data_IF_168875029433
#
_entry.id   IF_168875029433
#
_cell.length_a   1.000
_cell.length_b   1.000
_cell.length_c   1.000
_cell.angle_alpha   90.00
_cell.angle_beta   90.00
_cell.angle_gamma   90.00
#
_symmetry.space_group_name_H-M   'P 1'
#
loop_
_entity.id
_entity.type
_entity.pdbx_description
1 polymer ?
#
# COMPACT_ATOMS: atom_id res chain seq x y z
N UNK A 1 -7.74 8.11 -9.22
CA UNK A 1 -8.68 8.48 -8.51
C UNK A 1 -8.98 7.13 -7.83
N UNK A 2 -9.06 7.49 -6.33
CA UNK A 2 -9.26 5.84 -4.99
C UNK A 2 -11.14 6.47 -5.03
N UNK A 3 -11.71 5.39 -5.00
CA UNK A 3 -13.00 5.09 -4.77
C UNK A 3 -12.85 3.87 -3.71
N UNK A 4 -13.84 4.26 -2.36
CA UNK A 4 -14.17 3.38 -1.51
C UNK A 4 -14.82 1.83 -2.03
N UNK A 5 -13.85 0.93 -1.61
CA UNK A 5 -13.86 -0.89 -1.81
C UNK A 5 -14.97 -1.25 -1.54
N UNK A 6 -15.44 -1.96 -2.18
CA UNK A 6 -16.38 -2.70 -1.84
C UNK A 6 -16.31 -4.30 -2.45
N UNK A 7 -15.45 -4.23 -2.99
CA UNK A 7 -15.25 -6.18 -3.83
C UNK A 7 -14.21 -6.28 -3.02
N UNK A 8 -14.71 -7.26 -1.89
CA UNK A 8 -13.42 -7.90 -1.32
C UNK A 8 -12.61 -8.92 -1.75
N UNK A 9 -13.84 -9.90 -2.94
CA UNK A 9 -13.37 -10.76 -3.53
C UNK A 9 -11.72 -10.49 -4.75
N UNK A 10 -12.19 -8.95 -5.39
CA UNK A 10 -11.40 -8.71 -6.23
C UNK A 10 -9.94 -8.26 -5.23
N UNK A 11 -10.04 -7.67 -4.11
CA UNK A 11 -8.72 -7.14 -3.25
C UNK A 11 -8.36 -8.12 -2.94
N UNK A 12 -8.72 -9.17 -2.28
CA UNK A 12 -8.13 -10.33 -2.05
C UNK A 12 -7.49 -11.36 -3.31
N UNK A 13 -7.90 -11.52 -3.94
CA UNK A 13 -6.88 -12.00 -5.41
C UNK A 13 -6.37 -11.61 -6.08
N UNK A 14 -6.09 -10.00 -5.78
CA UNK A 14 -5.01 -9.55 -6.61
C UNK A 14 -3.94 -9.42 -5.32
N UNK A 15 -4.66 -9.59 -4.43
CA UNK A 15 -2.97 -9.17 -2.89
C UNK A 15 -2.45 -10.47 -3.17
N UNK A 16 -3.56 -11.50 -2.86
CA UNK A 16 -2.76 -12.74 -3.07
C UNK A 16 -1.95 -13.27 -4.26
N UNK A 17 -2.20 -12.94 -5.10
CA UNK A 17 -1.43 -12.74 -6.85
C UNK A 17 -0.07 -12.44 -7.15
N UNK A 18 -0.69 -11.09 -6.45
CA UNK A 18 0.62 -10.19 -6.40
C UNK A 18 1.88 -10.74 -5.39
N UNK A 19 1.50 -11.19 -4.56
CA UNK A 19 2.26 -11.62 -2.91
C UNK A 19 2.70 -12.84 -3.25
N UNK A 20 2.00 -13.56 -4.18
CA UNK A 20 2.79 -15.49 -4.23
C UNK A 20 4.11 -15.60 -4.10
N UNK A 21 5.05 -15.03 -4.93
CA UNK A 21 6.36 -15.23 -4.65
C UNK A 21 7.07 -14.66 -3.39
N UNK A 22 6.72 -14.18 -2.98
CA UNK A 22 7.24 -13.47 -1.88
C UNK A 22 6.81 -13.96 -0.47
N UNK A 23 5.38 -14.69 -0.56
CA UNK A 23 4.72 -15.62 0.26
C UNK A 23 5.64 -17.10 0.40
N UNK A 24 5.69 -17.15 -1.24
CA UNK A 24 6.33 -18.61 -1.10
C UNK A 24 7.81 -18.76 -0.69
N UNK A 25 8.26 -17.88 -1.58
CA UNK A 25 10.06 -18.07 -0.37
C UNK A 25 10.44 -17.99 1.05
N UNK A 26 9.22 -17.29 1.63
CA UNK A 26 8.74 -17.06 3.16
C UNK A 26 8.32 -18.15 3.96
N UNK A 27 7.91 -19.04 3.38
CA UNK A 27 6.60 -20.62 3.61
C UNK A 27 5.63 -19.93 4.42
N UNK A 28 5.49 -18.77 4.00
CA UNK A 28 4.08 -18.29 4.59
C UNK A 28 2.71 -18.60 3.55
N UNK A 29 1.91 -19.36 4.31
CA UNK A 29 0.64 -19.64 3.32
C UNK A 29 -0.19 -18.66 3.53
N UNK A 30 -0.93 -18.04 2.62
CA UNK A 30 -2.14 -17.53 2.56
C UNK A 30 -3.15 -17.36 3.50
N UNK A 31 -3.46 -16.34 4.34
CA UNK A 31 -4.25 -16.85 5.09
C UNK A 31 -6.02 -15.75 4.92
N UNK A 32 -6.82 -16.78 4.36
CA UNK A 32 -7.86 -16.21 4.01
C UNK A 32 -9.04 -15.12 5.00
N UNK A 33 -8.56 -15.57 6.13
CA UNK A 33 -9.65 -15.55 7.40
C UNK A 33 -8.76 -14.14 7.71
N UNK A 34 -7.82 -14.05 7.77
CA UNK A 34 -7.18 -12.65 8.49
C UNK A 34 -7.43 -11.59 7.31
N UNK A 35 -7.09 -11.85 6.25
CA UNK A 35 -7.44 -10.74 4.93
C UNK A 35 -8.96 -10.83 5.40
N UNK A 36 -10.17 -11.23 5.17
CA UNK A 36 -11.49 -10.73 5.74
C UNK A 36 -11.83 -9.82 6.95
N UNK A 37 -10.11 -10.12 8.29
CA UNK A 37 -11.12 -9.75 9.37
C UNK A 37 -10.36 -8.41 8.80
N UNK A 38 -9.37 -8.24 8.12
CA UNK A 38 -9.17 -6.87 8.22
C UNK A 38 -9.67 -6.21 7.61
N UNK A 39 -10.48 -6.60 6.68
CA UNK A 39 -11.20 -5.76 5.38
C UNK A 39 -12.47 -4.74 6.17
N UNK A 40 -12.54 -5.31 7.58
CA UNK A 40 -13.49 -4.45 8.41
C UNK A 40 -12.93 -3.39 9.12
N UNK A 41 -11.46 -3.57 9.74
CA UNK A 41 -10.88 -2.89 10.27
C UNK A 41 -9.96 -1.65 9.41
N UNK A 42 -9.65 -2.09 8.43
CA UNK A 42 -9.10 -1.17 7.27
C UNK A 42 -9.94 -0.07 6.12
N UNK A 43 -9.34 0.53 6.39
CA UNK A 43 -9.51 1.65 4.88
C UNK A 43 -9.28 1.33 3.86
N UNK A 44 -10.62 0.98 3.17
CA UNK A 44 -10.06 0.27 1.53
C UNK A 44 -10.59 1.11 0.58
N UNK A 45 -9.79 1.16 -0.55
CA UNK A 45 -10.32 2.04 -1.62
C UNK A 45 -9.84 1.13 -2.72
N UNK A 46 -10.51 1.33 -3.76
CA UNK A 46 -10.07 0.95 -5.25
C UNK A 46 -9.52 1.73 -6.02
N UNK A 47 -8.57 1.70 -6.63
CA UNK A 47 -8.12 2.78 -7.23
C UNK A 47 -8.37 2.73 -9.15
N UNK A 48 -8.80 3.88 -9.59
CA UNK A 48 -9.40 3.98 -10.97
C UNK A 48 -8.27 5.19 -11.63
N UNK A 49 -7.82 4.73 -12.78
CA UNK A 49 -7.17 5.57 -13.96
C UNK A 49 -8.11 5.19 -14.89
N UNK A 50 -8.49 6.46 -15.48
CA UNK A 50 -9.27 6.59 -16.43
C UNK A 50 -10.58 6.07 -17.19
N UNK A 51 -10.75 5.70 -15.63
CA UNK A 51 -12.24 4.68 -15.47
C UNK A 51 -12.41 3.62 -15.50
N UNK A 52 -10.65 3.18 -15.63
CA UNK A 52 -10.41 1.66 -15.31
C UNK A 52 -9.66 1.29 -13.79
N UNK A 53 -10.40 -0.24 -13.37
CA UNK A 53 -9.83 -0.16 -11.53
C UNK A 53 -8.76 -1.04 -12.00
N UNK A 54 -7.88 0.06 -11.71
CA UNK A 54 -6.20 -0.82 -11.64
C UNK A 54 -5.77 -1.36 -10.51
N UNK A 55 -6.40 -1.22 -9.47
CA UNK A 55 -5.50 -1.66 -8.18
C UNK A 55 -6.85 -1.71 -6.86
N UNK A 56 -5.76 -1.59 -5.82
CA UNK A 56 -6.63 -1.23 -4.32
C UNK A 56 -5.39 -0.71 -3.84
N UNK A 57 -5.92 -0.32 -2.33
CA UNK A 57 -5.10 0.65 -1.57
C UNK A 57 -5.75 0.96 -0.59
N UNK A 58 -4.78 0.45 0.80
CA UNK A 58 -5.39 0.17 2.19
C UNK A 58 -5.04 0.68 3.23
N UNK A 59 -5.25 1.49 4.47
CA UNK A 59 -4.75 1.96 5.46
C UNK A 59 -5.76 1.94 6.58
N UNK A 60 -4.32 2.47 7.52
CA UNK A 60 -5.03 1.91 9.24
C UNK A 60 -4.04 3.60 9.66
N UNK A 61 -4.77 3.97 10.37
CA UNK A 61 -4.55 5.17 11.26
C UNK A 61 -4.67 4.85 12.40
N UNK A 62 -3.61 5.69 13.15
CA UNK A 62 -2.97 5.48 14.53
C UNK A 62 -2.30 7.11 15.22
N UNK A 63 -2.72 8.36 15.67
CA UNK A 63 -2.77 9.08 16.27
C UNK A 63 -2.48 10.16 15.47
N UNK A 64 -1.18 10.24 14.94
CA UNK A 64 -0.73 11.46 13.67
C UNK A 64 0.03 10.60 12.53
N UNK A 65 -0.36 9.69 12.45
CA UNK A 65 0.31 8.32 11.34
C UNK A 65 -0.77 8.04 10.65
N UNK A 66 -0.62 7.83 9.29
CA UNK A 66 -1.27 7.20 8.19
C UNK A 66 -0.23 5.73 7.95
N UNK A 67 -0.72 4.72 8.16
CA UNK A 67 -0.27 3.08 7.39
C UNK A 67 -0.78 2.96 6.45
N UNK A 68 0.27 2.93 5.62
CA UNK A 68 -0.31 2.05 3.90
C UNK A 68 0.00 0.53 4.26
N UNK A 69 -1.25 0.39 4.37
CA UNK A 69 -1.46 -1.31 4.45
C UNK A 69 -0.89 -2.19 3.16
N UNK A 70 -1.60 -1.76 2.09
CA UNK A 70 -1.60 -2.54 1.16
C UNK A 70 -1.69 -1.25 -0.09
N UNK A 71 -0.71 -1.30 -1.05
CA UNK A 71 -1.09 -1.00 -2.66
C UNK A 71 -0.23 -1.94 -3.18
N UNK A 72 -1.71 -2.48 -4.18
CA UNK A 72 -1.48 -3.44 -5.34
C UNK A 72 -1.72 -3.26 -6.72
N UNK A 73 -1.43 -2.68 -7.75
CA UNK A 73 -2.09 -2.65 -8.91
C UNK A 73 -1.82 -4.05 -9.43
N UNK A 74 -2.95 -4.28 -10.71
CA UNK A 74 -3.11 -5.24 -11.85
C UNK A 74 -1.55 -5.52 -12.53
N UNK A 75 -1.07 -6.28 -12.86
CA UNK A 75 -0.20 -6.54 -13.34
C UNK A 75 0.27 -6.12 -14.68
N UNK A 76 -0.86 -6.07 -15.79
CA UNK A 76 -1.62 -5.29 -17.15
C UNK A 76 -1.01 -3.90 -16.54
N UNK A 77 -1.03 -3.16 -15.80
CA UNK A 77 -0.88 -1.64 -15.50
C UNK A 77 0.41 -1.02 -14.75
N UNK A 78 1.25 -2.37 -14.44
CA UNK A 78 2.18 -1.93 -13.93
C UNK A 78 3.46 -1.50 -15.49
N UNK A 79 4.42 -0.42 -14.86
CA UNK A 79 5.47 0.24 -15.66
C UNK A 79 4.81 1.18 -16.50
N UNK A 80 3.68 1.86 -16.16
CA UNK A 80 3.16 2.71 -16.71
C UNK A 80 2.88 4.34 -16.00
N UNK A 81 3.52 4.05 -15.26
CA UNK A 81 4.00 5.29 -14.42
C UNK A 81 2.61 5.27 -12.99
N UNK A 82 1.41 4.15 -12.98
CA UNK A 82 0.45 4.27 -12.10
C UNK A 82 0.64 4.54 -11.13
N UNK A 83 1.89 3.50 -10.24
CA UNK A 83 1.89 3.52 -9.19
C UNK A 83 2.81 4.59 -8.58
N UNK A 84 3.62 5.13 -9.11
CA UNK A 84 3.85 6.92 -9.01
C UNK A 84 3.06 7.59 -8.65
N UNK A 85 1.87 7.81 -9.53
CA UNK A 85 0.49 8.38 -9.32
C UNK A 85 -0.08 7.99 -8.02
N UNK A 86 -0.05 6.68 -7.67
CA UNK A 86 -0.89 6.72 -6.76
C UNK A 86 -0.17 6.66 -5.52
N UNK A 87 1.26 6.89 -5.61
CA UNK A 87 1.80 7.13 -4.59
C UNK A 87 1.69 8.74 -4.10
N UNK A 88 1.92 9.78 -5.05
CA UNK A 88 1.41 10.98 -4.88
C UNK A 88 0.14 10.90 -4.07
N UNK A 89 -0.73 10.43 -4.65
CA UNK A 89 -2.56 10.59 -3.93
C UNK A 89 -2.55 9.71 -2.50
N UNK A 90 -1.91 8.94 -1.96
CA UNK A 90 -1.57 8.32 -1.12
C UNK A 90 -1.11 9.19 0.01
N UNK A 91 0.26 10.30 -0.45
CA UNK A 91 0.65 11.20 0.24
C UNK A 91 -0.22 12.39 0.20
N UNK A 92 -0.86 12.55 -0.25
CA UNK A 92 -2.08 13.34 -0.26
C UNK A 92 -3.12 13.19 0.84
N UNK A 93 -3.46 11.82 0.60
CA UNK A 93 -4.75 10.89 1.53
C UNK A 93 -4.02 11.25 3.29
N UNK A 94 -2.61 10.96 3.48
CA UNK A 94 -2.03 11.19 4.71
C UNK A 94 -2.29 12.55 4.90
N UNK A 95 -1.78 13.46 4.08
CA UNK A 95 -1.87 14.59 4.51
C UNK A 95 -3.30 15.41 5.04
N UNK A 96 -4.58 14.99 4.26
CA UNK A 96 -5.81 14.96 4.27
C UNK A 96 -6.37 14.26 5.83
N UNK A 97 -5.53 13.74 6.46
CA UNK A 97 -5.87 12.79 7.55
C UNK A 97 -5.36 13.32 8.76
N UNK A 98 -4.50 14.88 8.22
CA UNK A 98 -3.87 15.51 9.38
C UNK A 98 -2.54 14.94 9.80
N UNK A 99 -2.15 14.13 9.42
CA UNK A 99 -0.80 12.98 9.86
C UNK A 99 -0.11 14.06 9.93
N UNK A 100 0.90 13.23 10.54
CA UNK A 100 2.71 13.74 10.26
C UNK A 100 3.83 12.90 10.04
N UNK A 101 3.13 11.34 9.55
CA UNK A 101 3.91 10.63 9.42
C UNK A 101 3.11 9.60 8.46
N UNK A 102 3.45 9.04 7.50
CA UNK A 102 3.09 7.96 6.51
C UNK A 102 3.99 6.60 6.87
N UNK A 103 3.82 5.54 7.10
CA UNK A 103 4.55 4.58 7.16
C UNK A 103 3.88 3.43 6.32
N UNK A 104 5.08 2.71 5.69
CA UNK A 104 4.56 1.43 5.20
C UNK A 104 5.62 0.61 5.12
N UNK A 105 5.42 -0.82 5.06
CA UNK A 105 6.21 -2.24 5.25
C UNK A 105 6.38 -2.74 3.78
N UNK A 106 7.54 -3.07 3.07
CA UNK A 106 7.72 -4.15 2.17
C UNK A 106 8.87 -4.65 2.48
N UNK A 107 8.85 -5.72 1.71
CA UNK A 107 9.98 -6.92 1.81
C UNK A 107 10.98 -6.15 0.54
N UNK A 108 12.20 -7.10 1.26
CA UNK A 108 13.42 -6.14 1.24
C UNK A 108 13.86 -6.55 -0.38
N UNK A 109 12.53 -7.54 -0.96
CA UNK A 109 13.59 -8.08 -2.14
C UNK A 109 12.50 -6.97 -3.48
N UNK A 110 11.36 -5.87 -3.09
CA UNK A 110 10.60 -5.83 -3.78
C UNK A 110 10.93 -4.77 -4.34
N UNK A 111 10.71 -4.56 -5.77
CA UNK A 111 11.58 -3.68 -6.86
C UNK A 111 10.90 -2.19 -6.31
N UNK A 112 9.25 -2.25 -5.75
CA UNK A 112 8.97 -1.07 -5.80
C UNK A 112 9.51 -0.36 -4.48
N UNK A 113 10.88 -0.82 -3.98
CA UNK A 113 11.14 0.37 -2.96
C UNK A 113 12.02 1.76 -3.42
N UNK A 114 12.86 1.52 -4.69
CA UNK A 114 13.05 2.41 -5.05
C UNK A 114 12.41 3.09 -5.88
N UNK A 115 11.00 3.27 -5.78
CA UNK A 115 10.02 4.09 -6.53
C UNK A 115 9.60 5.00 -4.71
N UNK A 116 9.62 4.25 -4.11
CA UNK A 116 9.59 4.90 -2.37
C UNK A 116 10.28 6.26 -2.11
N UNK A 117 11.72 5.34 -2.24
CA UNK A 117 12.60 6.49 -1.72
C UNK A 117 12.66 7.38 -2.78
N UNK A 118 12.63 7.30 -4.11
CA UNK A 118 12.54 8.77 -5.16
C UNK A 118 11.40 9.00 -4.16
N UNK A 119 10.27 8.87 -4.14
CA UNK A 119 9.12 9.72 -3.61
C UNK A 119 9.71 10.48 -2.83
N UNK A 120 10.53 9.85 -1.78
CA UNK A 120 10.86 10.78 -0.20
C UNK A 120 10.95 9.63 1.09
N UNK A 121 10.48 8.59 1.00
CA UNK A 121 10.62 7.44 1.56
C UNK A 121 11.64 6.75 2.08
N UNK A 122 12.24 7.29 3.53
CA UNK A 122 13.50 6.43 4.36
C UNK A 122 13.31 5.47 4.91
N UNK A 123 13.86 4.56 4.87
CA UNK A 123 13.99 3.21 5.54
C UNK A 123 14.42 3.54 7.04
N UNK A 124 13.82 2.92 8.01
CA UNK A 124 13.86 3.16 9.38
C UNK A 124 14.59 2.02 9.68
N UNK A 125 13.53 0.71 10.02
CA UNK A 125 14.40 -0.41 9.96
C UNK A 125 13.97 -1.63 9.55
N UNK A 126 14.69 -2.87 9.34
CA UNK A 126 14.24 -3.90 8.84
C UNK A 126 14.35 -5.23 9.89
N UNK A 127 13.45 -5.77 10.22
CA UNK A 127 13.35 -7.11 10.34
C UNK A 127 12.90 -8.46 9.69
N UNK A 128 13.82 -9.29 9.42
CA UNK A 128 14.05 -10.43 8.63
C UNK A 128 13.22 -10.47 7.06
N UNK A 129 13.69 -9.55 6.66
CA UNK A 129 13.89 -9.17 5.22
C UNK A 129 12.59 -8.21 5.47
N UNK A 130 11.70 -7.51 6.03
CA UNK A 130 10.72 -6.72 5.90
C UNK A 130 10.82 -5.36 6.61
N UNK A 131 11.08 -4.60 5.47
CA UNK A 131 11.33 -2.64 5.89
C UNK A 131 10.14 -2.29 6.36
N UNK A 132 10.82 -1.38 7.10
CA UNK A 132 9.79 0.22 7.12
C UNK A 132 9.79 0.75 6.60
N UNK A 133 9.59 1.57 5.79
CA UNK A 133 9.51 2.93 5.16
C UNK A 133 8.75 3.89 5.91
N UNK A 134 9.31 5.12 5.78
CA UNK A 134 8.44 6.62 6.33
C UNK A 134 8.89 7.78 5.63
N UNK A 135 7.37 8.41 5.38
CA UNK A 135 7.52 9.64 4.50
C UNK A 135 6.95 10.81 5.77
N UNK A 136 7.67 11.73 5.88
CA UNK A 136 7.73 13.00 6.89
C UNK A 136 7.00 13.77 6.17
N UNK A 137 5.18 14.15 6.64
CA UNK A 137 4.60 15.07 6.30
C UNK A 137 4.97 16.43 7.27
N UNK A 138 5.11 17.50 6.58
CA UNK A 138 5.87 18.82 6.69
C UNK A 138 4.56 19.16 7.04
N UNK A 139 4.09 19.34 8.81
CA UNK A 139 2.83 20.70 9.25
C UNK A 139 3.05 21.64 8.89
N UNK A 140 2.22 22.34 7.73
CA UNK A 140 2.54 24.19 7.33
C UNK A 140 2.16 24.27 8.73
N UNK A 141 2.85 25.11 9.24
CA UNK A 141 2.83 26.34 10.10
C UNK A 141 2.60 27.77 9.57
#
# INVERSE_FOLDING_TARGET
QFKRASDLKYAESLTQSNMASYYLTRNIVWDSNLFINNWTILDNFEIFADNYRVGIVRFSYNESTTFLRDLQLSPEFHGKGIGAKSLDMIINHARQHQSKKLLLRVFSENPAIKLYKEKGFTQTVEVNGLIEMEFTLSSNT
#
